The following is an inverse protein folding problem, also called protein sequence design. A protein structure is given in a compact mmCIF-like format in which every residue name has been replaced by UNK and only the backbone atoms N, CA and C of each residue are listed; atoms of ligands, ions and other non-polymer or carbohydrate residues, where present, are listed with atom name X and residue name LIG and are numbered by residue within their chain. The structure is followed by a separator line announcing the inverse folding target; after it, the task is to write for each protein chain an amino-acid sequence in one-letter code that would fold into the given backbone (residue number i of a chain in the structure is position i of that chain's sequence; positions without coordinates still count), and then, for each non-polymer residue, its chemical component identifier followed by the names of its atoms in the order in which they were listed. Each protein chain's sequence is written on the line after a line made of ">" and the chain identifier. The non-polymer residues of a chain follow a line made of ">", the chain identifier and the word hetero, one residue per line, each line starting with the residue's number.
data_IF_518379474781
#
_entry.id   IF_518379474781
#
_cell.length_a   1.000
_cell.length_b   1.000
_cell.length_c   1.000
_cell.angle_alpha   90.00
_cell.angle_beta   90.00
_cell.angle_gamma   90.00
#
_symmetry.space_group_name_H-M   'P 1'
#
loop_
_entity.id
_entity.type
_entity.pdbx_description
1 polymer ?
#
# COMPACT_ATOMS: atom_id res chain seq x y z
N UNK A 1 -13.13 15.65 3.81
CA UNK A 1 -11.70 15.91 3.74
C UNK A 1 -11.56 14.58 2.43
N UNK A 2 -10.18 15.11 1.93
CA UNK A 2 -9.43 14.34 1.03
C UNK A 2 -8.30 13.56 1.96
N UNK A 3 -7.91 12.50 1.22
CA UNK A 3 -7.09 11.93 2.18
C UNK A 3 -5.55 11.22 0.42
N UNK A 4 -4.32 11.67 0.62
CA UNK A 4 -3.44 11.40 -0.40
C UNK A 4 -3.48 10.03 -0.14
N UNK A 5 -3.16 8.88 -0.97
CA UNK A 5 -2.66 8.01 -1.49
C UNK A 5 -1.07 8.18 -1.61
N UNK A 6 0.05 7.24 -1.39
CA UNK A 6 0.96 6.98 -1.44
C UNK A 6 1.23 5.31 -1.49
N UNK A 7 2.00 5.01 -2.26
CA UNK A 7 2.92 3.91 -2.27
C UNK A 7 3.56 3.27 -1.32
N UNK A 8 3.77 2.56 -0.35
CA UNK A 8 4.23 2.07 1.21
C UNK A 8 6.29 1.64 0.49
N UNK A 9 6.11 1.28 -0.89
CA UNK A 9 7.14 0.74 -0.89
C UNK A 9 8.06 1.43 -1.95
N UNK A 10 7.44 2.67 -2.62
CA UNK A 10 8.12 3.23 -3.71
C UNK A 10 8.00 4.78 -3.12
N UNK A 11 7.25 5.34 -2.59
CA UNK A 11 6.66 6.61 -2.19
C UNK A 11 5.64 7.38 -3.66
N UNK A 12 5.69 6.39 -4.47
CA UNK A 12 4.79 6.90 -5.69
C UNK A 12 3.42 7.41 -5.25
N UNK A 13 2.94 8.54 -5.71
CA UNK A 13 1.41 8.87 -5.72
C UNK A 13 0.68 8.21 -6.27
N UNK A 14 -0.32 7.66 -5.38
CA UNK A 14 -1.42 7.18 -6.02
C UNK A 14 -2.79 7.70 -6.33
N UNK A 15 -2.95 8.73 -5.70
CA UNK A 15 -4.08 9.65 -5.93
C UNK A 15 -4.29 10.41 -4.96
N UNK A 16 -5.60 10.75 -4.82
CA UNK A 16 -6.75 11.19 -3.56
C UNK A 16 -7.78 10.61 -3.88
N UNK A 17 -8.30 10.48 -2.50
CA UNK A 17 -9.38 9.87 -2.44
C UNK A 17 -10.57 10.56 -1.35
N UNK A 18 -11.51 10.94 -1.95
CA UNK A 18 -12.52 11.16 -0.41
C UNK A 18 -13.29 10.30 0.96
N UNK A 19 -12.49 10.95 1.80
CA UNK A 19 -13.12 10.41 3.02
C UNK A 19 -14.55 10.47 3.49
N UNK A 20 -14.97 10.14 4.26
CA UNK A 20 -16.19 10.01 4.53
C UNK A 20 -16.48 11.15 5.14
N UNK A 21 -17.30 11.84 5.44
CA UNK A 21 -18.25 13.07 5.96
C UNK A 21 -18.03 13.47 7.21
N UNK A 22 -17.56 12.12 7.85
CA UNK A 22 -17.39 12.27 9.55
C UNK A 22 -16.24 12.78 9.94
N UNK A 23 -15.03 13.02 9.36
CA UNK A 23 -13.82 13.27 9.92
C UNK A 23 -13.57 15.34 10.30
N UNK A 24 -14.20 15.28 11.50
CA UNK A 24 -13.85 16.61 11.65
C UNK A 24 -12.47 16.37 12.30
N UNK A 25 -11.39 17.38 11.24
CA UNK A 25 -9.93 17.62 11.10
C UNK A 25 -9.95 18.26 10.59
N UNK A 26 -9.50 19.86 11.39
CA UNK A 26 -8.42 20.93 11.30
C UNK A 26 -7.15 20.80 10.51
N UNK A 27 -6.72 19.43 10.17
CA UNK A 27 -5.12 19.03 9.79
C UNK A 27 -5.04 18.32 8.62
N UNK A 28 -3.57 18.91 8.21
CA UNK A 28 -3.45 18.93 6.74
C UNK A 28 -3.34 17.22 6.36
N UNK A 29 -3.67 17.60 4.86
CA UNK A 29 -4.44 16.22 4.16
C UNK A 29 -3.80 14.72 4.33
N UNK A 30 -4.58 14.44 4.87
CA UNK A 30 -4.14 12.66 5.85
C UNK A 30 -3.42 12.35 4.53
N UNK A 31 -1.90 11.24 4.87
CA UNK A 31 -1.27 10.57 3.51
C UNK A 31 -1.66 9.24 4.32
N UNK A 32 -2.08 8.54 3.69
CA UNK A 32 -2.38 6.51 3.73
C UNK A 32 -1.81 5.81 2.37
N UNK A 33 -1.42 5.41 3.01
CA UNK A 33 -0.78 4.37 2.35
C UNK A 33 -1.02 2.86 1.87
N UNK A 34 -0.80 2.87 0.22
CA UNK A 34 -0.85 1.48 -0.12
C UNK A 34 0.03 0.48 -1.30
N UNK A 35 -0.05 -0.03 -1.80
CA UNK A 35 1.03 -0.52 -2.72
C UNK A 35 0.42 -0.35 -4.19
N UNK A 36 1.67 0.71 -5.67
CA UNK A 36 1.26 0.43 -6.74
C UNK A 36 1.07 -1.30 -7.76
N UNK A 37 0.93 -1.18 -8.72
CA UNK A 37 0.50 -2.26 -9.39
C UNK A 37 2.26 -3.00 -10.12
N UNK A 38 3.28 -1.62 -10.10
CA UNK A 38 4.89 -2.09 -10.44
C UNK A 38 5.48 -2.53 -9.28
N UNK A 39 5.20 -2.32 -7.88
CA UNK A 39 5.54 -2.91 -7.10
C UNK A 39 5.12 -4.16 -6.87
N UNK A 40 3.90 -4.52 -6.76
CA UNK A 40 3.00 -5.43 -6.35
C UNK A 40 3.45 -6.78 -7.17
N UNK A 41 3.74 -6.58 -8.92
CA UNK A 41 4.22 -7.40 -9.81
C UNK A 41 5.94 -7.35 -9.66
N UNK A 42 6.72 -6.98 -8.92
CA UNK A 42 8.13 -7.32 -8.97
C UNK A 42 8.29 -8.02 -7.42
N UNK A 43 7.09 -7.84 -6.64
CA UNK A 43 7.08 -8.99 -5.35
C UNK A 43 6.53 -9.96 -6.40
N UNK A 44 5.75 -10.07 -6.70
CA UNK A 44 5.16 -11.45 -7.12
C UNK A 44 6.19 -12.23 -8.28
N UNK A 45 6.57 -11.55 -9.27
CA UNK A 45 8.14 -12.14 -10.06
C UNK A 45 8.81 -12.65 -8.99
N UNK A 46 9.19 -11.75 -7.88
CA UNK A 46 10.32 -12.27 -6.94
C UNK A 46 10.12 -13.39 -6.62
N UNK A 47 8.48 -13.59 -6.12
CA UNK A 47 8.49 -15.07 -5.09
C UNK A 47 7.69 -16.43 -6.34
N UNK A 48 7.72 -15.85 -7.47
CA UNK A 48 7.61 -17.37 -8.80
C UNK A 48 9.00 -17.57 -9.07
N UNK A 49 10.13 -17.03 -8.54
CA UNK A 49 11.32 -17.73 -8.55
C UNK A 49 11.63 -18.96 -8.16
N UNK A 50 10.79 -19.20 -6.71
CA UNK A 50 11.13 -20.44 -5.57
C UNK A 50 9.95 -20.96 -4.87
N UNK A 51 9.43 -21.43 -5.46
CA UNK A 51 7.49 -22.09 -4.82
C UNK A 51 8.28 -23.15 -3.46
N UNK A 52 8.88 -23.30 -2.98
CA UNK A 52 9.53 -23.70 -1.86
C UNK A 52 9.56 -22.95 -0.37
N UNK A 53 9.72 -21.59 -0.60
CA UNK A 53 10.12 -21.04 0.59
C UNK A 53 8.81 -20.32 0.90
N UNK A 54 7.64 -20.20 0.85
CA UNK A 54 6.33 -19.84 0.99
C UNK A 54 5.92 -20.78 2.00
N UNK A 55 6.08 -21.54 2.70
CA UNK A 55 4.98 -22.59 2.98
C UNK A 55 6.22 -23.10 4.84
N UNK A 56 7.23 -21.92 4.87
CA UNK A 56 8.02 -21.73 6.55
C UNK A 56 7.68 -20.76 7.48
N UNK A 57 6.76 -19.94 7.20
CA UNK A 57 6.36 -18.65 8.08
C UNK A 57 5.01 -18.61 8.91
N UNK A 58 4.35 -19.72 9.24
CA UNK A 58 3.04 -19.87 10.07
C UNK A 58 3.35 -20.65 10.90
N UNK A 59 4.61 -21.27 11.83
CA UNK A 59 4.54 -21.89 13.08
C UNK A 59 5.57 -21.06 14.13
N UNK A 60 4.98 -20.09 14.86
CA UNK A 60 5.65 -19.85 16.10
C UNK A 60 4.77 -19.58 16.87
#
# INVERSE_FOLDING_TARGET
>A
MTYRIVCAWCGKDLGKKEAPSSSDQTLAEPITHSMCTECFEKILDSLSSDPDEIYKTNDH
#
